data_IF_551443418665
#
_entry.id   IF_551443418665
#
_cell.length_a   1.000
_cell.length_b   1.000
_cell.length_c   1.000
_cell.angle_alpha   90.00
_cell.angle_beta   90.00
_cell.angle_gamma   90.00
#
_symmetry.space_group_name_H-M   'P 1'
#
loop_
_entity.id
_entity.type
_entity.pdbx_description
1 polymer ?
#
# COMPACT_ATOMS: atom_id res chain seq x y z
N UNK A 1 3.76 -30.21 -2.01
CA UNK A 1 2.34 -29.65 -1.88
C UNK A 1 1.72 -29.88 -2.81
N UNK A 2 0.93 -29.80 -1.52
CA UNK A 2 -0.21 -30.53 -2.60
C UNK A 2 -1.04 -28.84 -2.88
N UNK A 3 -1.22 -28.30 -3.85
CA UNK A 3 -1.81 -27.16 -4.68
C UNK A 3 -3.09 -27.65 -4.76
N UNK A 4 -4.60 -27.02 -4.27
CA UNK A 4 -5.36 -27.13 -4.94
C UNK A 4 -6.20 -26.40 -5.14
N UNK A 5 -5.51 -25.69 -6.55
CA UNK A 5 -5.93 -24.57 -7.37
C UNK A 5 -7.80 -24.14 -7.69
N UNK A 6 -8.49 -24.74 -7.44
CA UNK A 6 -9.40 -24.95 -7.87
C UNK A 6 -10.19 -24.03 -6.63
N UNK A 7 -10.02 -25.05 -5.49
CA UNK A 7 -10.23 -24.42 -4.67
C UNK A 7 -9.96 -22.88 -4.05
N UNK A 8 -9.00 -22.65 -4.19
CA UNK A 8 -8.58 -21.26 -4.19
C UNK A 8 -9.07 -20.06 -4.87
N UNK A 9 -9.75 -20.10 -5.90
CA UNK A 9 -10.04 -19.66 -7.01
C UNK A 9 -11.21 -19.58 -6.83
N UNK A 10 -12.39 -20.22 -6.06
CA UNK A 10 -13.68 -19.74 -5.98
C UNK A 10 -13.72 -19.03 -4.61
N UNK A 11 -13.45 -18.35 -3.86
CA UNK A 11 -13.40 -18.08 -2.94
C UNK A 11 -12.09 -16.80 -2.22
N UNK A 12 -11.45 -16.37 -3.23
CA UNK A 12 -10.35 -15.68 -3.11
C UNK A 12 -10.96 -14.48 -3.42
N UNK A 13 -10.77 -13.51 -2.24
CA UNK A 13 -10.48 -12.21 -2.79
C UNK A 13 -9.37 -11.25 -2.33
N UNK A 14 -8.81 -10.48 -3.04
CA UNK A 14 -7.39 -9.78 -2.37
C UNK A 14 -7.83 -8.33 -2.42
N UNK A 15 -7.78 -7.60 -0.89
CA UNK A 15 -7.45 -6.53 -0.87
C UNK A 15 -6.18 -5.70 -0.42
N UNK A 16 -5.91 -4.58 -1.20
CA UNK A 16 -4.90 -3.95 -1.61
C UNK A 16 -5.08 -2.07 -0.75
N UNK A 17 -4.13 -2.40 0.11
CA UNK A 17 -4.06 -1.00 0.84
C UNK A 17 -2.63 -0.65 0.35
N UNK A 18 -2.91 1.11 0.19
CA UNK A 18 -1.64 1.55 -0.30
C UNK A 18 -1.35 2.77 0.70
N UNK A 19 -0.37 2.71 1.12
CA UNK A 19 -0.30 3.67 2.20
C UNK A 19 1.05 4.85 2.07
N UNK A 20 0.81 5.95 2.04
CA UNK A 20 0.98 7.23 1.84
C UNK A 20 1.53 7.88 2.67
N UNK A 21 2.79 8.85 2.77
CA UNK A 21 2.92 10.02 3.51
C UNK A 21 2.24 10.87 3.59
N UNK A 22 1.69 12.27 3.85
CA UNK A 22 0.61 12.69 4.12
C UNK A 22 1.65 14.02 2.73
N UNK A 23 1.60 14.56 2.11
CA UNK A 23 2.04 15.90 1.46
C UNK A 23 2.71 16.82 1.83
N UNK A 24 2.19 16.66 3.21
CA UNK A 24 2.86 17.82 4.42
C UNK A 24 3.59 17.57 5.12
N UNK A 25 4.51 16.16 5.05
CA UNK A 25 5.28 15.38 6.05
C UNK A 25 6.49 15.34 5.84
N UNK A 26 7.10 15.64 6.23
CA UNK A 26 8.77 15.15 5.76
C UNK A 26 8.99 13.85 5.75
N UNK A 27 9.36 13.47 4.85
CA UNK A 27 9.57 12.07 4.14
C UNK A 27 11.06 11.67 3.44
N UNK A 28 11.55 11.26 5.00
CA UNK A 28 13.63 11.57 4.79
C UNK A 28 13.93 10.36 3.77
N UNK A 29 12.79 8.92 3.62
CA UNK A 29 13.24 8.20 2.59
C UNK A 29 13.20 8.87 1.30
N UNK A 30 12.08 9.33 0.73
CA UNK A 30 11.79 9.96 -0.06
C UNK A 30 12.83 10.91 -0.89
N UNK A 31 13.34 12.20 1.01
CA UNK A 31 14.05 12.83 -0.19
C UNK A 31 15.80 12.19 -0.12
N UNK A 32 15.97 11.02 -0.05
CA UNK A 32 16.73 10.28 0.13
C UNK A 32 17.33 9.39 -1.37
N UNK A 33 15.86 9.67 -1.79
CA UNK A 33 15.84 8.91 -3.01
C UNK A 33 15.82 9.54 -4.12
N UNK A 34 15.36 10.70 -3.84
CA UNK A 34 15.40 11.79 -4.82
C UNK A 34 17.01 12.04 -5.30
N UNK A 35 17.65 12.47 -4.25
CA UNK A 35 18.83 12.65 -4.06
C UNK A 35 20.25 11.51 -5.00
N UNK A 36 19.46 9.82 -4.72
CA UNK A 36 20.29 9.52 -5.36
C UNK A 36 19.60 9.20 -6.86
N UNK A 37 18.52 9.51 -6.83
CA UNK A 37 18.26 9.38 -8.43
C UNK A 37 18.83 10.67 -9.22
N UNK A 38 18.99 11.90 -8.68
CA UNK A 38 20.07 12.51 -9.40
C UNK A 38 21.65 12.37 -9.47
N UNK A 39 21.88 11.30 -8.40
CA UNK A 39 23.14 11.06 -8.94
C UNK A 39 23.33 10.45 -9.56
N UNK A 40 22.41 9.37 -10.15
CA UNK A 40 22.42 8.37 -11.04
C UNK A 40 21.75 8.91 -12.65
N UNK A 41 21.61 10.24 -12.88
CA UNK A 41 21.44 11.02 -13.56
C UNK A 41 20.03 11.77 -14.07
N UNK A 42 19.18 11.28 -13.29
CA UNK A 42 17.68 11.70 -13.51
C UNK A 42 18.03 13.17 -12.77
N UNK A 43 18.11 14.27 -13.34
CA UNK A 43 18.51 15.33 -13.01
C UNK A 43 17.41 16.42 -12.67
N UNK A 44 15.89 15.84 -13.69
CA UNK A 44 14.91 16.62 -13.14
C UNK A 44 13.58 15.79 -12.17
N UNK A 45 14.66 14.93 -11.29
CA UNK A 45 13.99 14.58 -10.52
C UNK A 45 13.03 15.66 -9.72
N UNK A 46 11.99 15.13 -9.36
CA UNK A 46 10.93 16.56 -8.05
C UNK A 46 11.22 15.37 -7.36
N UNK A 47 9.98 15.74 -6.48
CA UNK A 47 9.70 15.27 -5.10
C UNK A 47 8.94 13.54 -5.22
N UNK A 48 10.06 12.83 -4.27
CA UNK A 48 9.89 11.93 -4.73
C UNK A 48 9.11 11.05 -3.12
N UNK A 49 8.35 10.37 -3.00
CA UNK A 49 7.29 10.04 -2.49
C UNK A 49 7.62 8.62 -1.57
N UNK A 50 7.86 7.81 -0.73
CA UNK A 50 8.22 6.71 -0.65
C UNK A 50 6.38 6.16 0.38
N UNK A 51 6.21 4.84 0.02
CA UNK A 51 4.95 4.73 0.97
C UNK A 51 4.96 2.82 0.83
N UNK A 52 3.89 2.64 1.25
CA UNK A 52 4.31 0.92 1.17
C UNK A 52 2.22 0.14 0.66
N UNK A 53 3.08 -1.12 0.39
CA UNK A 53 1.25 -1.49 -0.24
C UNK A 53 1.22 -2.92 0.43
N UNK A 54 0.08 -2.41 1.04
CA UNK A 54 -0.16 -4.06 1.64
C UNK A 54 -1.06 -4.87 0.81
N UNK A 55 -0.82 -6.02 0.64
CA UNK A 55 -1.79 -7.57 0.12
C UNK A 55 -2.42 -7.95 1.21
N UNK A 56 -3.61 -8.23 1.07
CA UNK A 56 -4.44 -8.78 2.07
C UNK A 56 -5.53 -10.09 1.46
N UNK A 57 -4.91 -11.46 1.43
CA UNK A 57 -5.82 -12.35 0.56
C UNK A 57 -7.43 -12.86 1.49
N UNK A 58 -8.23 -12.80 1.55
CA UNK A 58 -9.35 -12.89 2.25
C UNK A 58 -10.32 -13.99 1.47
N UNK A 59 -10.79 -14.93 1.87
CA UNK A 59 -11.99 -15.96 1.86
C UNK A 59 -13.25 -15.34 2.33
N UNK A 60 -14.05 -15.86 1.23
CA UNK A 60 -15.97 -15.19 1.15
C UNK A 60 -15.52 -13.92 1.08
N UNK A 61 -16.67 -13.31 1.57
CA UNK A 61 -16.97 -11.66 1.13
C UNK A 61 -16.18 -10.98 2.11
N UNK A 62 -15.67 -9.96 1.16
CA UNK A 62 -14.74 -8.86 2.11
C UNK A 62 -15.70 -7.84 2.67
N UNK A 63 -15.47 -7.46 4.25
CA UNK A 63 -16.15 -6.76 4.84
C UNK A 63 -15.29 -5.28 5.04
N UNK A 64 -15.98 -4.43 3.88
CA UNK A 64 -14.90 -2.83 3.85
C UNK A 64 -14.83 -2.19 4.65
N UNK A 65 -16.00 -2.06 5.69
CA UNK A 65 -16.23 -1.06 7.11
C UNK A 65 -14.72 -1.75 7.61
N UNK A 66 -14.85 -2.62 7.37
CA UNK A 66 -13.82 -3.56 8.46
C UNK A 66 -12.54 -3.24 8.15
N UNK A 67 -12.12 -3.25 6.94
CA UNK A 67 -10.76 -2.95 6.11
C UNK A 67 -10.85 -1.82 6.13
N UNK A 68 -11.23 -0.84 6.29
CA UNK A 68 -10.78 0.25 6.42
C UNK A 68 -10.48 0.70 7.67
N UNK A 69 -11.35 -0.10 8.91
CA UNK A 69 -10.66 0.09 10.27
C UNK A 69 -9.73 0.05 10.00
N UNK A 70 -9.01 -1.20 10.13
CA UNK A 70 -7.85 -1.79 9.78
C UNK A 70 -7.39 -0.87 9.28
N UNK A 71 -7.30 -0.52 7.96
CA UNK A 71 -6.10 0.29 7.49
C UNK A 71 -5.83 1.54 8.16
N UNK A 72 -7.09 2.47 8.76
CA UNK A 72 -6.91 3.42 8.70
C UNK A 72 -6.06 3.16 10.60
N UNK A 73 -6.40 2.56 11.17
CA UNK A 73 -6.19 2.13 12.51
C UNK A 73 -4.75 1.14 12.87
N UNK A 74 -4.51 -0.23 11.96
CA UNK A 74 -3.26 -1.03 12.24
C UNK A 74 -2.33 -0.12 11.24
N UNK A 75 -2.91 -0.13 10.07
CA UNK A 75 -1.81 -0.18 8.69
C UNK A 75 -1.17 1.25 8.34
N UNK A 76 -1.51 2.34 8.87
CA UNK A 76 -1.46 3.33 8.32
C UNK A 76 -0.93 4.26 9.81
N UNK A 77 -0.67 5.40 9.92
CA UNK A 77 -0.77 6.32 11.27
C UNK A 77 -1.53 7.70 10.41
N UNK A 78 -2.63 7.39 10.83
CA UNK A 78 -3.43 8.39 10.27
C UNK A 78 -2.99 10.13 10.57
N UNK A 79 -2.30 10.38 11.84
CA UNK A 79 -1.58 11.58 11.85
C UNK A 79 -0.97 12.09 10.87
N UNK A 80 0.02 11.08 10.10
CA UNK A 80 1.02 11.50 9.05
C UNK A 80 0.84 10.76 8.07
N UNK A 81 0.16 9.55 7.51
CA UNK A 81 -0.22 8.79 6.15
C UNK A 81 -1.45 8.87 5.77
N UNK A 82 -1.76 8.94 4.26
CA UNK A 82 -3.40 8.77 3.70
C UNK A 82 -3.24 7.48 3.74
N UNK A 83 -4.08 6.75 3.50
CA UNK A 83 -4.15 4.98 2.60
C UNK A 83 -5.28 4.90 1.75
N UNK A 84 -5.30 4.56 0.43
CA UNK A 84 -6.22 3.78 -0.45
C UNK A 84 -6.62 2.24 -0.01
N UNK A 85 -7.80 2.38 -0.65
CA UNK A 85 -8.28 0.88 -0.27
C UNK A 85 -8.85 0.72 -1.28
N UNK A 86 -8.24 -0.73 -1.95
CA UNK A 86 -8.87 -1.07 -3.71
C UNK A 86 -9.38 -3.11 -3.03
N UNK A 87 -10.35 -3.06 -3.57
CA UNK A 87 -10.36 -4.99 -3.65
C UNK A 87 -10.50 -4.90 -5.00
N UNK A 88 -10.19 -6.43 -5.02
CA UNK A 88 -9.35 -7.15 -6.24
C UNK A 88 -10.06 -8.40 -6.34
N UNK A 89 -11.33 -8.46 -7.31
CA UNK A 89 -12.05 -9.91 -7.31
C UNK A 89 -11.68 -11.04 -8.57
#
# INVERSE_FOLDING_TARGET
MSHRPGHEILTSVKAIVTVMPKPSVLDPQGAATAEAMKHLGLEETGRVRVGKSIEIELSGDANEDKLHEIARDLLSNPVIEDYRLEIVK
#
